data_IF_680145064588
#
_entry.id   IF_680145064588
#
_cell.length_a   1.000
_cell.length_b   1.000
_cell.length_c   1.000
_cell.angle_alpha   90.00
_cell.angle_beta   90.00
_cell.angle_gamma   90.00
#
_symmetry.space_group_name_H-M   'P 1'
#
loop_
_entity.id
_entity.type
_entity.pdbx_description
1 polymer ?
#
# COMPACT_ATOMS: atom_id res chain seq x y z
N UNK A 1 -10.01 2.97 8.04
CA UNK A 1 -11.12 2.06 7.38
C UNK A 1 -11.06 0.39 7.83
N UNK A 2 -9.98 -0.09 8.63
CA UNK A 2 -10.56 -1.19 9.24
C UNK A 2 -11.23 -1.17 10.68
N UNK A 3 -11.34 0.18 11.13
CA UNK A 3 -12.42 -0.18 12.02
C UNK A 3 -13.49 0.02 11.36
N UNK A 4 -14.18 0.48 10.24
CA UNK A 4 -15.03 0.70 10.01
C UNK A 4 -15.37 -0.73 9.10
N UNK A 5 -14.88 -1.36 8.55
CA UNK A 5 -14.94 -2.85 8.04
C UNK A 5 -15.76 -3.58 8.96
N UNK A 6 -14.26 -3.56 10.03
CA UNK A 6 -14.58 -4.67 10.95
C UNK A 6 -15.62 -4.11 11.95
N UNK A 7 -15.73 -3.30 12.17
CA UNK A 7 -16.91 -2.87 13.74
C UNK A 7 -18.52 -2.40 13.10
N UNK A 8 -18.53 -1.55 11.72
CA UNK A 8 -19.58 -1.49 11.50
C UNK A 8 -19.97 -2.21 10.38
N UNK A 9 -18.94 -3.10 9.44
CA UNK A 9 -19.29 -3.92 8.35
C UNK A 9 -19.83 -5.18 9.32
N UNK A 10 -18.43 -5.91 10.21
CA UNK A 10 -18.82 -6.88 10.54
C UNK A 10 -17.63 -8.02 9.57
N UNK A 11 -16.77 -7.84 8.91
CA UNK A 11 -15.82 -8.26 8.32
C UNK A 11 -14.60 -8.70 8.61
N UNK A 12 -15.32 -9.91 8.22
CA UNK A 12 -13.69 -10.80 8.64
C UNK A 12 -12.49 -10.26 7.19
N UNK A 13 -11.24 -9.50 7.97
CA UNK A 13 -10.48 -8.55 7.36
C UNK A 13 -8.69 -9.27 7.64
N UNK A 14 -7.96 -9.27 6.34
CA UNK A 14 -7.00 -9.79 6.58
C UNK A 14 -5.82 -8.01 6.47
N UNK A 15 -5.04 -7.72 7.08
CA UNK A 15 -4.17 -6.12 6.77
C UNK A 15 -3.28 -6.67 5.92
N UNK A 16 -2.68 -6.00 5.35
CA UNK A 16 -1.62 -6.22 4.44
C UNK A 16 -0.59 -4.72 4.69
N UNK A 17 0.53 -4.85 4.89
CA UNK A 17 1.84 -4.21 5.25
C UNK A 17 2.73 -4.24 4.24
N UNK A 18 3.12 -3.17 3.34
CA UNK A 18 4.33 -3.59 2.99
C UNK A 18 5.43 -2.41 3.42
N UNK A 19 6.05 -3.53 3.60
CA UNK A 19 7.30 -2.46 4.42
C UNK A 19 8.75 -2.74 3.59
N UNK A 20 8.82 -1.25 3.13
CA UNK A 20 9.17 -0.11 2.66
C UNK A 20 10.88 0.04 3.38
N UNK A 21 10.91 -0.82 4.78
CA UNK A 21 11.94 -0.35 5.84
C UNK A 21 12.32 1.38 6.25
N UNK A 22 11.31 2.03 5.86
CA UNK A 22 11.45 3.20 5.83
C UNK A 22 10.20 3.86 6.76
N UNK A 23 9.23 2.85 7.51
CA UNK A 23 8.56 3.50 8.61
C UNK A 23 9.16 3.71 9.79
N UNK A 24 8.49 4.74 10.82
CA UNK A 24 8.89 4.88 11.62
C UNK A 24 8.58 4.09 12.79
N UNK A 25 9.40 4.17 14.24
CA UNK A 25 9.05 3.07 15.15
C UNK A 25 7.31 3.18 15.71
N UNK A 26 6.77 4.45 15.77
CA UNK A 26 5.25 4.86 15.81
C UNK A 26 4.59 4.24 14.98
N UNK A 27 4.86 4.39 13.22
CA UNK A 27 4.25 4.01 12.40
C UNK A 27 3.84 2.09 12.65
N UNK A 28 4.89 1.79 12.81
CA UNK A 28 5.03 0.58 13.26
C UNK A 28 4.40 -0.43 13.97
N UNK A 29 4.12 0.80 15.51
CA UNK A 29 3.63 0.17 16.88
C UNK A 29 2.09 1.20 16.55
N UNK A 30 1.70 1.48 15.72
CA UNK A 30 0.42 2.15 15.57
C UNK A 30 -0.43 0.58 14.67
N UNK A 31 0.31 0.00 13.70
CA UNK A 31 -0.25 -1.07 12.88
C UNK A 31 -0.91 -1.92 13.65
N UNK A 32 0.62 -2.13 14.66
CA UNK A 32 0.46 -3.18 15.63
C UNK A 32 -0.95 -3.08 16.67
N UNK A 33 -1.00 -1.76 16.95
CA UNK A 33 -1.64 -1.60 18.26
C UNK A 33 -3.37 -1.76 17.32
N UNK A 34 -3.34 -1.52 16.47
CA UNK A 34 -4.59 -1.30 15.47
C UNK A 34 -4.96 -2.91 14.77
N UNK A 35 -4.35 -3.63 14.81
CA UNK A 35 -4.19 -4.69 14.21
C UNK A 35 -4.83 -5.92 15.21
N UNK A 36 -4.13 -6.04 16.77
CA UNK A 36 -4.38 -6.70 17.83
C UNK A 36 -5.99 -6.01 18.41
N UNK A 37 -5.32 -4.96 18.33
CA UNK A 37 -6.89 -4.25 18.94
C UNK A 37 -8.65 -4.55 18.24
N UNK A 38 -8.18 -4.99 17.36
CA UNK A 38 -9.79 -5.49 16.26
C UNK A 38 -9.08 -6.58 15.80
N UNK A 39 -8.44 -7.74 16.70
CA UNK A 39 -8.23 -8.74 16.13
C UNK A 39 -8.31 -9.37 14.41
N UNK A 40 -6.92 -8.53 14.07
CA UNK A 40 -7.37 -8.89 12.23
C UNK A 40 -5.78 -9.49 12.11
N UNK A 41 -5.65 -10.23 11.35
CA UNK A 41 -4.53 -11.19 11.21
C UNK A 41 -3.44 -10.19 10.20
N UNK A 42 -2.40 -9.96 10.00
CA UNK A 42 -1.14 -8.87 9.54
C UNK A 42 -0.37 -9.74 8.61
N UNK A 43 -0.39 -9.51 6.98
CA UNK A 43 0.63 -10.07 6.40
C UNK A 43 1.23 -8.96 6.29
N UNK A 44 2.73 -8.60 6.58
CA UNK A 44 3.79 -8.40 5.87
C UNK A 44 4.89 -8.93 4.76
N UNK A 45 4.58 -7.76 4.01
CA UNK A 45 5.97 -8.31 3.11
C UNK A 45 7.21 -6.96 3.10
N UNK A 46 8.46 -7.84 3.19
CA UNK A 46 9.56 -6.86 3.70
C UNK A 46 10.71 -6.95 2.52
N UNK A 47 10.89 -5.60 2.01
CA UNK A 47 11.70 -5.56 0.86
C UNK A 47 13.16 -5.64 1.78
N UNK A 48 14.17 -5.77 0.99
CA UNK A 48 15.42 -5.57 1.39
C UNK A 48 15.47 -4.10 1.00
N UNK A 49 16.55 -3.18 2.61
CA UNK A 49 16.57 -2.08 2.50
C UNK A 49 17.41 -1.06 1.46
N UNK A 50 18.55 -2.17 1.35
CA UNK A 50 19.67 -1.34 0.29
C UNK A 50 19.01 -1.75 -1.31
N UNK A 51 18.39 -2.60 -1.87
CA UNK A 51 17.62 -2.66 -2.70
C UNK A 51 16.98 -1.70 -3.11
N UNK A 52 15.95 -1.37 -1.98
CA UNK A 52 14.99 -0.28 -2.11
C UNK A 52 15.12 1.27 -2.21
N UNK A 53 16.15 1.15 -0.78
CA UNK A 53 16.98 2.92 -0.98
C UNK A 53 17.83 2.84 -2.85
N UNK A 54 18.35 2.33 -3.56
CA UNK A 54 18.92 2.26 -4.50
C UNK A 54 17.97 2.44 -6.08
N UNK A 55 16.86 1.87 -5.42
CA UNK A 55 15.30 1.69 -6.46
C UNK A 55 14.91 3.34 -5.91
N UNK A 56 14.54 3.68 -5.03
CA UNK A 56 14.54 5.18 -4.73
C UNK A 56 15.55 5.98 -5.56
N UNK A 57 16.77 6.14 -5.08
CA UNK A 57 17.49 6.82 -5.66
C UNK A 57 17.86 6.78 -7.12
N UNK A 58 17.30 5.51 -8.12
CA UNK A 58 16.99 5.50 -9.34
C UNK A 58 16.25 6.97 -9.65
N UNK A 59 14.93 6.54 -8.96
CA UNK A 59 14.22 7.52 -9.74
C UNK A 59 14.55 8.72 -9.01
N UNK A 60 14.79 9.49 -8.23
CA UNK A 60 15.55 10.20 -8.08
C UNK A 60 16.16 11.26 -8.95
N UNK A 61 17.29 10.03 -9.14
CA UNK A 61 18.68 10.33 -10.22
C UNK A 61 17.78 10.55 -11.56
N UNK A 62 16.90 10.23 -11.90
CA UNK A 62 16.05 10.43 -13.37
C UNK A 62 15.04 11.36 -13.54
N UNK A 63 15.01 11.82 -12.56
CA UNK A 63 14.22 13.53 -12.59
C UNK A 63 12.76 12.95 -13.06
N UNK A 64 12.11 12.08 -12.75
CA UNK A 64 10.59 11.73 -13.27
C UNK A 64 9.45 12.53 -11.88
N UNK A 65 8.71 12.34 -12.32
CA UNK A 65 7.65 13.40 -12.02
C UNK A 65 6.96 12.67 -10.63
N UNK A 66 6.96 11.22 -10.56
CA UNK A 66 6.56 11.07 -9.28
C UNK A 66 7.97 9.54 -8.79
N UNK A 67 8.66 10.03 -7.74
CA UNK A 67 9.19 9.66 -6.92
C UNK A 67 8.45 8.10 -6.14
N UNK A 68 7.22 8.16 -6.03
CA UNK A 68 6.70 7.42 -4.78
C UNK A 68 5.96 6.18 -6.31
N UNK A 69 6.89 6.21 -6.98
CA UNK A 69 5.97 4.86 -8.34
C UNK A 69 6.35 3.41 -7.56
N UNK A 70 7.43 3.03 -7.02
CA UNK A 70 7.83 2.03 -6.57
C UNK A 70 7.37 1.71 -5.66
N UNK A 71 6.97 2.76 -4.52
CA UNK A 71 6.16 2.15 -3.38
C UNK A 71 4.87 2.23 -3.40
N UNK A 72 3.83 2.81 -4.45
CA UNK A 72 2.96 2.51 -5.18
C UNK A 72 2.70 0.98 -5.15
N UNK A 73 3.55 0.66 -6.69
CA UNK A 73 3.64 -0.75 -7.34
C UNK A 73 4.19 -1.70 -5.82
N UNK A 74 4.70 -1.32 -5.34
CA UNK A 74 4.68 -2.18 -4.49
C UNK A 74 3.57 -2.46 -3.29
N UNK A 75 2.82 -1.64 -2.82
CA UNK A 75 2.01 -1.38 -2.25
C UNK A 75 0.56 -2.43 -2.65
N UNK A 76 0.37 -2.06 -3.92
CA UNK A 76 -0.39 -2.62 -5.11
C UNK A 76 -0.10 -4.07 -5.44
N UNK A 77 0.90 -4.47 -5.74
CA UNK A 77 1.59 -5.48 -5.97
C UNK A 77 1.63 -6.43 -4.17
N UNK A 78 1.88 -5.95 -3.61
CA UNK A 78 1.80 -6.67 -2.07
C UNK A 78 0.60 -7.14 -1.93
N UNK A 79 -0.28 -6.17 -1.72
CA UNK A 79 -1.86 -6.62 -1.69
C UNK A 79 -2.32 -7.91 -2.70
N UNK A 80 -2.23 -7.80 -4.09
CA UNK A 80 -2.58 -8.94 -4.59
C UNK A 80 -1.84 -10.16 -4.20
N UNK A 81 -0.49 -10.01 -4.05
CA UNK A 81 0.33 -11.82 -3.43
C UNK A 81 -0.50 -11.76 -2.09
N UNK A 82 -0.87 -11.23 -1.25
CA UNK A 82 -1.62 -11.24 0.14
C UNK A 82 -2.97 -12.35 -0.50
N UNK A 83 -3.60 -11.49 -1.36
CA UNK A 83 -4.80 -11.71 -1.99
C UNK A 83 -5.06 -13.08 -2.35
N UNK A 84 -4.78 -13.10 -3.35
CA UNK A 84 -3.91 -14.81 -4.02
C UNK A 84 -3.68 -16.02 -3.01
N UNK A 85 -2.55 -15.69 -1.95
CA UNK A 85 -2.24 -16.17 -1.00
C UNK A 85 -3.30 -17.05 0.25
N UNK A 86 -4.12 -15.88 0.46
CA UNK A 86 -5.45 -15.94 1.46
C UNK A 86 -6.21 -16.41 0.85
N UNK A 87 -6.61 -16.53 -0.67
CA UNK A 87 -7.48 -16.84 -1.41
C UNK A 87 -8.85 -15.50 -0.88
N UNK A 88 -8.72 -14.45 -0.94
CA UNK A 88 -8.98 -13.31 -0.54
C UNK A 88 -9.64 -12.42 -2.06
N UNK A 89 -10.78 -12.63 -2.40
CA UNK A 89 -11.11 -11.87 -3.62
C UNK A 89 -11.20 -10.47 -3.72
N UNK A 90 -11.63 -9.37 -2.45
CA UNK A 90 -11.81 -8.26 -2.59
C UNK A 90 -10.91 -7.42 -1.26
N UNK A 91 -10.25 -6.65 -2.16
CA UNK A 91 -9.13 -5.61 -1.82
C UNK A 91 -9.82 -4.54 -1.90
N UNK A 92 -9.40 -3.36 -0.11
CA UNK A 92 -10.23 -2.60 0.33
C UNK A 92 -9.00 -1.64 0.61
N UNK A 93 -8.92 -0.48 -0.18
CA UNK A 93 -8.23 0.45 -0.08
C UNK A 93 -8.57 1.73 -0.14
N UNK A 94 -8.37 2.58 0.57
CA UNK A 94 -8.47 3.83 1.49
C UNK A 94 -8.44 4.93 0.92
N UNK A 95 -7.76 4.73 -0.50
CA UNK A 95 -7.64 6.01 -1.30
C UNK A 95 -8.86 6.72 -1.53
N UNK A 96 -8.71 8.46 -1.35
CA UNK A 96 -9.78 8.65 -1.54
C UNK A 96 -9.75 10.22 -2.57
N UNK A 97 -10.29 10.28 -3.65
CA UNK A 97 -9.63 12.12 -4.36
C UNK A 97 -10.40 13.20 -3.43
N UNK A 98 -11.19 12.87 -2.22
CA UNK A 98 -11.79 14.05 -1.52
C UNK A 98 -10.34 14.52 -0.32
N UNK A 99 -9.46 13.84 -0.14
CA UNK A 99 -8.28 14.10 0.35
C UNK A 99 -7.11 13.67 -0.31
N UNK A 100 -6.86 13.27 -1.09
CA UNK A 100 -5.55 12.78 -1.70
C UNK A 100 -6.06 13.93 -2.77
N UNK A 101 -6.86 13.91 -3.82
CA UNK A 101 -7.03 15.42 -4.73
C UNK A 101 -7.20 14.04 -6.29
N UNK A 102 -6.69 14.51 -7.30
CA UNK A 102 -6.77 13.97 -8.38
C UNK A 102 -5.59 14.37 -9.44
N UNK A 103 -4.86 13.45 -10.04
CA UNK A 103 -4.05 13.57 -10.73
C UNK A 103 -4.38 13.64 -12.38
N UNK A 104 -3.81 14.20 -13.12
CA UNK A 104 -3.93 13.78 -15.05
C UNK A 104 -3.54 12.53 -15.31
N UNK A 105 -4.38 11.60 -15.79
CA UNK A 105 -3.92 10.01 -15.87
C UNK A 105 -2.77 10.07 -16.80
N UNK A 106 -2.12 10.95 -17.73
CA UNK A 106 -1.04 10.84 -18.23
C UNK A 106 0.25 11.32 -17.29
N UNK A 107 -0.22 11.50 -16.42
CA UNK A 107 1.25 11.77 -15.08
C UNK A 107 1.48 10.70 -14.15
N UNK A 108 0.39 9.78 -14.24
CA UNK A 108 0.25 8.62 -13.34
C UNK A 108 0.78 7.53 -14.28
N UNK A 109 1.33 7.31 -15.55
CA UNK A 109 2.02 6.22 -15.26
C UNK A 109 2.37 5.58 -14.79
N UNK A 110 2.33 4.12 -14.72
CA UNK A 110 3.37 3.16 -13.49
C UNK A 110 3.09 2.12 -14.09
N UNK A 111 4.32 1.11 -14.55
CA UNK A 111 4.07 -0.25 -14.18
C UNK A 111 5.71 -1.08 -14.26
N UNK A 112 5.46 -2.15 -14.55
CA UNK A 112 6.47 -3.06 -14.12
C UNK A 112 7.95 -2.65 -14.84
N UNK A 113 7.76 -2.46 -16.34
CA UNK A 113 8.69 -1.98 -17.47
C UNK A 113 9.24 -0.79 -17.12
N UNK A 114 8.49 0.15 -16.79
CA UNK A 114 8.90 1.67 -16.18
C UNK A 114 9.90 1.49 -15.31
N UNK A 115 9.36 0.65 -14.19
CA UNK A 115 10.35 0.83 -12.77
C UNK A 115 11.65 -0.03 -13.51
N UNK A 116 11.39 -1.34 -14.30
CA UNK A 116 12.62 -1.99 -14.69
C UNK A 116 13.64 -0.64 -15.35
N UNK A 117 13.07 -0.26 -16.65
CA UNK A 117 13.74 0.63 -17.40
C UNK A 117 14.82 1.81 -16.55
N UNK A 118 13.85 2.61 -16.08
CA UNK A 118 14.35 3.87 -14.59
C UNK A 118 15.75 3.05 -13.75
N UNK A 119 15.20 1.67 -13.16
CA UNK A 119 16.13 1.01 -12.61
C UNK A 119 17.38 0.77 -12.99
N UNK A 120 17.56 0.18 -14.23
CA UNK A 120 18.57 -0.32 -14.91
C UNK A 120 19.46 1.15 -15.63
N UNK A 121 18.95 1.91 -16.03
CA UNK A 121 19.84 3.25 -16.22
C UNK A 121 20.67 4.11 -14.93
N UNK A 122 19.68 3.81 -13.67
CA UNK A 122 20.12 4.78 -12.88
C UNK A 122 20.39 3.56 -11.39
N UNK A 123 20.01 2.72 -11.37
CA UNK A 123 20.13 1.87 -10.14
C UNK A 123 21.15 0.99 -10.27
N UNK A 124 21.79 0.43 -9.38
CA UNK A 124 23.12 -0.23 -9.23
C UNK A 124 23.08 -1.77 -8.58
N UNK A 125 21.73 -1.56 -7.73
CA UNK A 125 21.46 -3.17 -7.00
C UNK A 125 20.40 -3.65 -7.62
N UNK A 126 20.73 -4.87 -7.75
CA UNK A 126 19.62 -6.02 -8.55
C UNK A 126 18.14 -6.03 -7.25
N UNK A 127 17.17 -5.92 -8.07
CA UNK A 127 16.02 -5.91 -7.40
C UNK A 127 15.38 -7.49 -7.28
N UNK A 128 15.76 -7.90 -6.37
CA UNK A 128 15.20 -9.31 -6.14
C UNK A 128 14.06 -9.89 -4.84
N UNK A 129 13.88 -9.01 -4.05
CA UNK A 129 12.76 -8.96 -2.67
C UNK A 129 11.51 -7.71 -3.53
N UNK A 130 12.00 -6.63 -4.47
CA UNK A 130 10.82 -5.84 -4.57
C UNK A 130 9.67 -6.46 -5.04
N UNK A 131 8.29 -6.62 -4.64
CA UNK A 131 7.51 -6.59 -5.55
C UNK A 131 7.08 -6.04 -7.02
N UNK A 132 7.44 -6.69 -7.68
CA UNK A 132 7.19 -5.72 -9.25
C UNK A 132 6.15 -6.29 -10.04
N UNK A 133 5.34 -5.07 -10.49
CA UNK A 133 3.50 -5.13 -11.30
C UNK A 133 4.10 -6.16 -12.41
N UNK A 134 4.01 -6.69 -12.97
CA UNK A 134 3.94 -7.89 -14.32
C UNK A 134 2.72 -7.73 -14.95
N UNK A 135 2.77 -7.44 -16.14
CA UNK A 135 1.20 -7.33 -16.55
C UNK A 135 0.91 -8.55 -16.34
N UNK A 136 1.63 -9.98 -17.18
CA UNK A 136 0.79 -11.20 -16.91
C UNK A 136 0.59 -11.47 -15.34
N UNK A 137 1.19 -11.10 -13.94
CA UNK A 137 1.06 -11.70 -12.60
C UNK A 137 -0.76 -10.59 -12.62
N UNK A 138 -0.81 -9.24 -13.12
CA UNK A 138 -2.14 -8.99 -13.25
C UNK A 138 -2.92 -9.21 -14.19
N UNK A 139 -2.73 -9.66 -15.36
CA UNK A 139 -4.01 -10.27 -15.79
C UNK A 139 -4.55 -11.88 -14.86
N UNK A 140 -3.69 -12.49 -14.49
CA UNK A 140 -3.82 -13.79 -13.49
C UNK A 140 -4.73 -12.98 -12.31
N UNK A 141 -4.08 -12.54 -11.64
CA UNK A 141 -4.92 -11.91 -10.59
C UNK A 141 -6.55 -11.59 -10.66
N UNK A 142 -6.71 -10.35 -11.91
CA UNK A 142 -7.78 -9.83 -12.39
C UNK A 142 -8.61 -11.21 -13.39
N UNK A 143 -8.26 -12.17 -13.98
CA UNK A 143 -8.92 -12.73 -14.47
C UNK A 143 -9.35 -14.28 -14.15
N UNK A 144 -8.18 -14.60 -13.46
CA UNK A 144 -8.23 -16.27 -12.95
C UNK A 144 -8.56 -16.26 -11.71
N UNK A 145 -7.84 -15.00 -10.68
CA UNK A 145 -7.94 -15.23 -8.96
C UNK A 145 -9.55 -14.11 -9.04
N UNK A 146 -10.00 -13.59 -9.76
CA UNK A 146 -10.97 -12.45 -9.90
C UNK A 146 -11.14 -11.67 -8.36
N UNK A 147 -9.31 -11.44 -8.41
CA UNK A 147 -9.22 -9.94 -7.41
C UNK A 147 -10.04 -8.81 -7.51
N UNK A 148 -10.80 -8.07 -7.14
CA UNK A 148 -11.62 -6.79 -6.89
C UNK A 148 -11.13 -5.88 -5.98
N UNK A 149 -10.95 -4.77 -6.35
CA UNK A 149 -10.52 -3.52 -6.00
C UNK A 149 -12.15 -3.03 -5.56
N UNK A 150 -12.34 -2.50 -4.27
CA UNK A 150 -13.35 -1.81 -3.17
C UNK A 150 -12.68 -0.34 -3.09
N UNK A 151 -13.17 0.57 -3.12
CA UNK A 151 -12.67 2.27 -2.55
C UNK A 151 -14.36 2.65 -1.62
N UNK A 152 -14.46 2.18 -0.28
CA UNK A 152 -15.24 2.83 0.46
C UNK A 152 -15.69 4.12 0.36
N UNK A 153 -14.04 4.91 0.53
CA UNK A 153 -14.38 6.29 0.94
C UNK A 153 -14.82 7.11 -0.19
N UNK A 154 -14.92 6.68 -1.87
CA UNK A 154 -15.13 7.29 -2.74
C UNK A 154 -16.99 7.83 -2.18
N UNK A 155 -17.37 6.77 -1.58
CA UNK A 155 -19.05 7.02 -1.20
C UNK A 155 -19.30 6.70 0.32
N UNK A 156 -18.54 7.12 1.11
CA UNK A 156 -18.56 7.68 2.16
C UNK A 156 -18.01 8.94 2.76
N UNK A 157 -19.16 9.06 3.90
CA UNK A 157 -17.98 10.63 4.20
C UNK A 157 -17.06 10.28 5.14
N UNK A 158 -15.82 11.03 5.06
CA UNK A 158 -14.45 10.64 5.58
C UNK A 158 -13.60 12.22 6.34
N UNK A 159 -14.55 12.17 7.28
CA UNK A 159 -13.92 13.35 7.98
C UNK A 159 -12.37 12.96 8.91
N UNK A 160 -10.66 13.35 8.65
CA UNK A 160 -9.47 13.00 9.01
C UNK A 160 -9.13 13.28 10.30
N UNK A 161 -9.98 14.22 11.15
CA UNK A 161 -9.77 14.89 12.48
C UNK A 161 -10.46 13.73 13.63
N UNK A 162 -12.13 13.97 13.16
CA UNK A 162 -12.62 13.20 13.55
C UNK A 162 -12.28 11.26 13.57
N UNK A 163 -11.75 11.08 12.71
CA UNK A 163 -10.99 9.79 12.67
C UNK A 163 -9.36 9.82 13.53
N UNK A 164 -8.96 10.94 13.58
CA UNK A 164 -7.55 10.90 14.46
C UNK A 164 -7.99 10.44 15.80
N UNK A 165 -9.23 11.75 16.54
CA UNK A 165 -9.74 11.46 17.72
C UNK A 165 -10.11 9.58 18.15
N UNK A 166 -10.52 9.30 17.20
CA UNK A 166 -11.61 7.94 17.38
C UNK A 166 -10.44 7.02 17.60
N UNK A 167 -9.67 7.62 16.26
CA UNK A 167 -8.09 6.25 16.54
C UNK A 167 -7.55 6.28 17.45
N UNK A 168 -6.79 7.42 18.43
CA UNK A 168 -6.27 7.80 19.73
C UNK A 168 -7.00 7.29 20.89
N UNK A 169 -8.17 7.62 20.99
CA UNK A 169 -8.96 7.41 21.68
C UNK A 169 -9.61 5.61 22.05
N UNK A 170 -9.63 5.17 20.95
CA UNK A 170 -10.15 3.82 20.48
C UNK A 170 -8.78 2.65 20.89
N UNK A 171 -7.99 2.92 20.14
CA UNK A 171 -7.07 1.98 19.90
C UNK A 171 -5.39 2.25 20.40
N UNK A 172 -5.56 3.43 21.08
CA UNK A 172 -4.12 3.96 21.35
C UNK A 172 -2.97 4.39 20.43
N UNK A 173 -3.72 4.81 19.31
CA UNK A 173 -3.10 5.36 17.67
C UNK A 173 -2.24 6.84 18.36
N UNK A 174 -0.82 6.67 17.78
CA UNK A 174 0.14 8.21 18.63
C UNK A 174 0.18 8.73 16.77
N UNK A 175 -0.05 9.92 17.19
CA UNK A 175 0.23 11.23 16.03
C UNK A 175 1.60 11.28 15.63
N UNK A 176 2.33 11.18 14.88
CA UNK A 176 3.76 11.27 14.53
C UNK A 176 4.19 11.75 12.74
N UNK A 177 2.96 12.57 12.50
CA UNK A 177 3.07 13.91 12.07
C UNK A 177 3.84 15.16 12.61
N UNK A 178 4.95 16.19 12.19
CA UNK A 178 5.46 17.57 12.27
C UNK A 178 4.35 18.26 11.90
#
# INVERSE_FOLDING_TARGET
LMHLMKVKYGLRLLAVHFDNTWNSTIATENIHAMTNALDIDLFTHVVDATEFDDLILSFLKSGVRDIETPTDIGLATTMNIAAEKYGVKYKIDGHSFRTEGSAPIGWIYMDAKYIQSVHRQFGKIPMKTFPNLWLYKQLKWMLLNRIESIRPLYYLKYDKETAKEMLTKDYGWKWYGG
#
